data_IF_870338853338
#
_entry.id   IF_870338853338
#
_cell.length_a   1.000
_cell.length_b   1.000
_cell.length_c   1.000
_cell.angle_alpha   90.00
_cell.angle_beta   90.00
_cell.angle_gamma   90.00
#
_symmetry.space_group_name_H-M   'P 1'
#
loop_
_entity.id
_entity.type
_entity.pdbx_description
1 polymer ?
#
# COMPACT_ATOMS: atom_id res chain seq x y z
N UNK A 1 9.76 17.81 9.46
CA UNK A 1 9.59 17.25 8.23
C UNK A 1 9.16 17.91 6.99
N UNK A 2 9.06 17.58 6.07
CA UNK A 2 9.21 18.00 4.59
C UNK A 2 8.46 17.38 3.82
N UNK A 3 7.49 17.39 2.79
CA UNK A 3 6.66 16.79 2.09
C UNK A 3 6.79 17.30 0.76
N UNK A 4 7.49 16.12 0.02
CA UNK A 4 7.69 16.23 -1.61
C UNK A 4 6.73 15.89 -2.48
N UNK A 5 6.09 16.70 -3.04
CA UNK A 5 5.23 16.09 -4.46
C UNK A 5 5.11 16.49 -5.67
N UNK A 6 5.09 15.18 -5.99
CA UNK A 6 5.67 15.30 -7.81
C UNK A 6 4.30 14.80 -9.07
N UNK A 7 4.13 15.51 -9.46
CA UNK A 7 2.75 15.60 -10.32
C UNK A 7 2.91 14.43 -11.11
N UNK A 8 2.25 13.62 -12.14
CA UNK A 8 2.14 12.37 -12.31
C UNK A 8 1.99 12.98 -13.98
N UNK A 9 1.43 13.99 -14.48
CA UNK A 9 1.17 14.65 -15.20
C UNK A 9 1.92 16.09 -16.28
N UNK A 10 2.83 15.82 -15.74
CA UNK A 10 4.28 16.86 -15.98
C UNK A 10 5.29 17.04 -15.15
N UNK A 11 6.65 17.90 -14.99
CA UNK A 11 7.52 18.15 -14.29
C UNK A 11 6.99 18.92 -13.05
N UNK A 12 5.97 19.21 -12.97
CA UNK A 12 5.46 19.82 -11.72
C UNK A 12 6.27 19.16 -9.92
N UNK A 13 7.22 19.84 -9.24
CA UNK A 13 7.49 19.72 -8.01
C UNK A 13 7.32 20.70 -7.18
N UNK A 14 6.71 20.38 -5.76
CA UNK A 14 6.61 21.18 -4.58
C UNK A 14 7.63 20.68 -3.82
N UNK A 15 7.75 21.58 -2.95
CA UNK A 15 8.80 21.18 -1.39
C UNK A 15 8.14 21.91 -0.73
N UNK A 16 7.51 21.38 0.40
CA UNK A 16 6.53 22.01 1.22
C UNK A 16 7.13 21.67 2.71
N UNK A 17 7.10 22.86 3.22
CA UNK A 17 8.16 22.83 4.59
C UNK A 17 6.50 22.10 5.60
N UNK A 18 6.92 20.94 6.47
CA UNK A 18 5.90 19.63 7.47
C UNK A 18 5.53 20.66 8.58
N UNK A 19 5.99 22.28 8.55
CA UNK A 19 5.49 23.01 9.53
C UNK A 19 3.80 23.52 9.23
N UNK A 20 3.78 23.55 7.92
CA UNK A 20 2.76 24.45 6.75
C UNK A 20 1.79 23.61 7.35
N UNK A 21 1.85 22.16 7.31
CA UNK A 21 1.01 20.88 6.79
C UNK A 21 -0.26 21.21 7.90
N UNK A 22 -1.63 21.51 7.39
CA UNK A 22 -2.70 20.79 8.64
C UNK A 22 -2.75 19.42 8.66
N UNK A 23 -2.75 19.09 9.96
CA UNK A 23 -2.44 17.59 10.61
C UNK A 23 -3.93 16.63 9.41
N UNK A 24 -4.82 17.10 8.71
CA UNK A 24 -6.00 15.95 8.21
C UNK A 24 -5.45 15.99 7.08
N UNK A 25 -5.81 16.90 6.05
CA UNK A 25 -5.16 16.60 4.32
C UNK A 25 -4.62 17.72 3.92
N UNK A 26 -4.18 17.76 3.08
CA UNK A 26 -3.22 18.62 2.16
C UNK A 26 -4.10 18.43 0.46
N UNK A 27 -4.36 19.59 0.35
CA UNK A 27 -4.98 19.38 -1.36
C UNK A 27 -4.06 20.18 -1.98
N UNK A 28 -3.40 20.25 -3.52
CA UNK A 28 -2.50 20.84 -4.12
C UNK A 28 -3.41 20.95 -5.79
N UNK A 29 -3.39 22.03 -6.16
CA UNK A 29 -4.14 22.40 -7.54
C UNK A 29 -2.82 23.78 -7.80
N UNK A 30 -2.57 23.25 -9.12
CA UNK A 30 -1.97 24.84 -9.88
C UNK A 30 -2.64 26.18 -9.80
N UNK A 31 -1.70 26.83 -9.70
CA UNK A 31 -2.48 28.17 -8.98
C UNK A 31 -3.18 28.07 -7.85
N UNK A 32 -2.99 27.44 -6.93
CA UNK A 32 -3.00 26.99 -5.43
C UNK A 32 -2.71 28.06 -4.27
N UNK A 33 -2.65 27.54 -3.28
CA UNK A 33 -1.97 28.76 -2.26
C UNK A 33 -0.39 27.96 -1.85
N UNK A 34 0.03 26.55 -2.58
CA UNK A 34 0.89 25.69 -2.34
C UNK A 34 2.14 26.16 -3.72
N UNK A 35 1.68 26.84 -4.70
CA UNK A 35 2.34 27.53 -5.40
C UNK A 35 3.76 28.26 -5.13
N UNK A 36 3.68 28.57 -3.91
CA UNK A 36 4.63 29.83 -3.21
C UNK A 36 5.76 28.66 -3.22
N UNK A 37 5.79 27.27 -3.03
CA UNK A 37 6.70 26.12 -2.94
C UNK A 37 6.68 25.20 -3.95
N UNK A 38 6.62 25.57 -4.97
CA UNK A 38 6.72 25.14 -6.44
C UNK A 38 7.98 25.48 -6.87
N UNK A 39 8.92 24.17 -7.30
CA UNK A 39 10.44 24.08 -6.92
C UNK A 39 10.82 24.07 -9.18
N UNK A 40 11.90 23.46 -9.20
CA UNK A 40 12.64 23.43 -10.55
C UNK A 40 13.02 21.90 -10.18
N UNK A 41 13.05 21.08 -10.91
CA UNK A 41 13.92 19.71 -10.70
C UNK A 41 15.39 20.33 -10.06
N UNK A 42 16.07 21.52 -10.95
CA UNK A 42 17.08 21.84 -10.45
C UNK A 42 17.61 22.01 -9.42
N UNK A 43 16.38 22.62 -8.43
CA UNK A 43 16.36 23.37 -7.46
C UNK A 43 16.46 22.64 -6.19
N UNK A 44 15.65 21.37 -6.52
CA UNK A 44 15.55 20.37 -5.26
C UNK A 44 16.73 19.47 -4.65
N UNK A 45 17.65 19.73 -5.21
CA UNK A 45 19.26 19.20 -4.74
C UNK A 45 19.41 20.42 -3.30
N UNK A 46 19.70 21.35 -3.96
CA UNK A 46 19.29 22.89 -2.71
C UNK A 46 18.31 23.12 -1.64
N UNK A 47 17.13 22.79 -2.13
CA UNK A 47 16.14 22.44 -0.96
C UNK A 47 16.12 21.23 0.04
N UNK A 48 16.78 19.96 -0.15
CA UNK A 48 16.93 19.23 0.07
C UNK A 48 18.02 18.99 1.19
N UNK A 49 19.40 19.70 0.70
CA UNK A 49 20.81 20.07 1.34
C UNK A 49 20.52 21.28 2.24
N UNK A 50 19.13 22.20 2.36
CA UNK A 50 18.57 23.04 3.40
C UNK A 50 17.78 22.60 4.24
N UNK A 51 17.25 21.62 3.97
CA UNK A 51 16.34 21.12 5.26
C UNK A 51 17.18 19.59 5.81
N UNK A 52 18.06 19.01 5.11
CA UNK A 52 18.96 18.06 5.85
C UNK A 52 19.69 18.62 7.23
N UNK A 53 20.40 20.05 6.77
CA UNK A 53 20.70 20.42 7.62
C UNK A 53 20.40 20.57 8.94
N UNK A 54 19.09 21.13 9.11
CA UNK A 54 19.01 21.07 10.58
C UNK A 54 17.79 19.80 10.94
N UNK A 55 18.95 18.38 11.30
CA UNK A 55 18.98 17.45 12.25
C UNK A 55 17.69 17.85 13.04
N UNK A 56 17.17 18.82 13.68
CA UNK A 56 16.98 18.52 14.49
C UNK A 56 15.19 18.34 14.79
N UNK A 57 15.05 18.89 13.32
CA UNK A 57 13.40 19.03 12.98
C UNK A 57 13.24 17.61 12.28
N UNK A 58 13.74 16.38 11.76
CA UNK A 58 13.30 15.20 11.35
C UNK A 58 13.59 14.11 12.49
N UNK A 59 12.25 13.34 12.67
CA UNK A 59 12.92 12.08 13.30
C UNK A 59 13.42 11.28 12.20
N UNK A 60 14.60 10.61 12.12
CA UNK A 60 15.45 9.87 11.47
C UNK A 60 15.56 8.43 12.11
N UNK A 61 15.00 7.73 11.20
CA UNK A 61 14.82 6.09 11.36
C UNK A 61 15.34 5.61 10.23
N UNK A 62 15.79 4.26 10.56
CA UNK A 62 16.70 3.44 9.61
C UNK A 62 15.37 3.10 8.91
N UNK A 63 16.28 2.54 7.40
CA UNK A 63 15.00 2.59 6.32
C UNK A 63 14.06 1.39 6.49
N UNK A 64 14.57 0.10 7.06
CA UNK A 64 13.97 -1.04 7.33
C UNK A 64 12.96 -0.80 8.45
N UNK A 65 13.24 0.28 9.38
CA UNK A 65 12.38 0.83 10.61
C UNK A 65 10.97 1.35 9.56
N UNK A 66 11.23 2.23 8.42
CA UNK A 66 10.49 2.70 7.99
C UNK A 66 9.87 1.79 6.87
N UNK A 67 10.05 0.56 6.70
CA UNK A 67 9.45 -0.19 5.83
C UNK A 67 8.70 -1.61 6.91
N UNK A 68 8.48 -1.03 7.58
CA UNK A 68 7.86 -1.90 9.04
C UNK A 68 5.93 -1.00 8.71
N UNK A 69 5.31 -2.23 8.84
CA UNK A 69 4.12 -1.34 8.53
C UNK A 69 3.50 -1.32 10.28
N UNK A 70 2.64 0.41 10.30
CA UNK A 70 2.47 0.70 11.68
C UNK A 70 1.56 0.27 12.32
N UNK A 71 0.35 -0.35 11.64
CA UNK A 71 -1.12 -0.51 12.31
C UNK A 71 -0.86 -2.21 11.98
N UNK A 72 -1.43 -2.38 13.12
CA UNK A 72 -2.04 -4.31 13.29
C UNK A 72 -2.51 -5.11 12.39
N UNK A 73 -2.98 -3.94 11.51
CA UNK A 73 -3.59 -4.41 10.52
C UNK A 73 -2.76 -5.03 8.91
N UNK A 74 -2.16 -3.66 8.47
CA UNK A 74 -1.15 -3.22 7.87
C UNK A 74 0.09 -4.73 7.85
N UNK A 75 0.83 -4.80 9.32
CA UNK A 75 1.32 -6.10 9.79
C UNK A 75 1.23 -7.46 9.59
N UNK A 76 -0.04 -7.84 9.62
CA UNK A 76 -0.81 -8.55 9.02
C UNK A 76 -1.11 -8.79 7.66
N UNK A 77 -1.67 -7.86 6.95
CA UNK A 77 -1.50 -8.32 5.42
C UNK A 77 -0.35 -8.35 4.95
N UNK A 78 0.64 -7.78 5.46
CA UNK A 78 2.38 -7.87 4.68
C UNK A 78 2.71 -9.49 5.19
N UNK A 79 2.44 -9.92 6.32
CA UNK A 79 2.92 -11.08 6.62
C UNK A 79 2.22 -12.28 5.78
N UNK A 80 0.51 -12.28 5.64
CA UNK A 80 -0.17 -12.95 4.74
C UNK A 80 0.31 -12.97 3.46
N UNK A 81 0.84 -11.69 3.17
CA UNK A 81 0.97 -11.71 1.71
C UNK A 81 2.49 -12.66 1.67
N UNK A 82 3.90 -12.58 2.74
CA UNK A 82 4.94 -13.31 2.63
C UNK A 82 5.01 -14.64 2.42
N UNK A 83 3.76 -15.09 3.57
CA UNK A 83 3.62 -16.51 3.76
C UNK A 83 2.56 -17.16 2.47
N UNK A 84 1.96 -16.18 1.67
CA UNK A 84 0.96 -16.81 0.48
C UNK A 84 2.06 -16.76 -0.79
N UNK A 85 3.07 -15.35 -0.44
CA UNK A 85 3.86 -15.83 -2.00
C UNK A 85 5.07 -16.87 -1.59
N UNK A 86 4.97 -17.73 -0.08
CA UNK A 86 5.95 -19.28 -0.01
C UNK A 86 4.61 -20.16 -0.96
N UNK A 87 3.89 -20.22 -0.13
CA UNK A 87 2.34 -21.27 -1.16
C UNK A 87 2.82 -21.08 -2.57
N UNK A 88 2.19 -20.31 -3.31
CA UNK A 88 2.72 -19.80 -4.53
C UNK A 88 4.53 -20.56 -5.10
N UNK A 89 4.98 -19.76 -4.38
CA UNK A 89 6.35 -20.19 -4.98
C UNK A 89 6.83 -21.89 -4.84
N UNK A 90 6.43 -23.07 -3.72
CA UNK A 90 6.31 -24.17 -4.26
C UNK A 90 5.20 -24.66 -4.52
N UNK A 91 4.67 -23.98 -5.39
CA UNK A 91 3.37 -24.74 -6.40
C UNK A 91 4.20 -24.26 -7.49
N UNK A 92 5.62 -23.59 -7.56
CA UNK A 92 5.98 -23.25 -8.83
C UNK A 92 5.55 -22.10 -9.55
N UNK A 93 5.19 -21.12 -8.78
CA UNK A 93 4.62 -19.62 -9.61
C UNK A 93 5.47 -18.58 -9.12
N UNK A 94 4.97 -17.67 -9.91
CA UNK A 94 5.91 -16.50 -9.54
C UNK A 94 4.65 -15.71 -9.05
N UNK A 95 5.33 -14.41 -7.77
CA UNK A 95 4.64 -13.48 -7.77
C UNK A 95 5.11 -12.11 -7.67
N UNK A 96 4.75 -11.35 -8.11
CA UNK A 96 4.63 -9.93 -8.45
C UNK A 96 3.51 -8.85 -7.79
N UNK A 97 3.91 -7.48 -7.71
CA UNK A 97 3.14 -6.47 -7.05
C UNK A 97 2.66 -5.65 -8.02
N UNK A 98 1.75 -5.71 -7.67
CA UNK A 98 1.31 -3.96 -9.01
C UNK A 98 2.10 -2.99 -8.35
N UNK A 99 2.95 -1.78 -9.16
CA UNK A 99 3.30 -0.53 -8.73
C UNK A 99 2.29 -0.02 -8.02
N UNK A 100 1.06 -0.02 -7.97
CA UNK A 100 -0.49 0.90 -7.81
C UNK A 100 -0.53 0.56 -6.62
N UNK A 101 -0.42 1.14 -5.29
CA UNK A 101 -0.75 1.13 -3.93
C UNK A 101 -2.42 1.23 -4.12
N UNK A 102 -3.09 0.38 -3.41
CA UNK A 102 -4.79 0.32 -3.21
C UNK A 102 -5.76 0.08 -4.30
N UNK A 103 -4.42 -0.60 -5.40
CA UNK A 103 -5.13 -0.90 -6.83
C UNK A 103 -6.19 -2.19 -6.42
N UNK A 104 -7.11 -2.01 -7.75
CA UNK A 104 -8.05 -3.55 -7.76
C UNK A 104 -7.67 -4.58 -7.20
N UNK A 105 -6.46 -5.32 -7.29
CA UNK A 105 -5.52 -6.46 -6.94
C UNK A 105 -4.22 -5.95 -5.79
N UNK A 106 -3.87 -7.29 -5.06
CA UNK A 106 -2.27 -6.61 -4.32
C UNK A 106 -1.68 -7.86 -5.39
N UNK A 107 -1.53 -8.50 -5.86
CA UNK A 107 -0.55 -9.34 -6.40
C UNK A 107 -1.08 -9.98 -7.58
N UNK A 108 0.09 -10.22 -8.88
CA UNK A 108 -0.23 -10.92 -9.85
C UNK A 108 0.71 -12.22 -10.32
N UNK A 109 0.13 -13.51 -10.07
CA UNK A 109 0.42 -14.80 -9.97
C UNK A 109 1.00 -15.16 -11.14
N UNK A 110 1.70 -15.69 -11.72
CA UNK A 110 2.36 -16.24 -12.93
C UNK A 110 2.63 -17.63 -12.97
N UNK A 111 2.23 -18.15 -13.94
CA UNK A 111 2.40 -19.67 -14.00
C UNK A 111 2.27 -19.78 -15.52
N UNK A 112 2.79 -21.10 -15.71
CA UNK A 112 3.14 -21.73 -17.29
C UNK A 112 1.99 -21.63 -18.16
N UNK A 113 1.08 -21.49 -17.64
CA UNK A 113 -0.21 -21.21 -18.36
C UNK A 113 -0.90 -19.76 -18.34
N UNK A 114 -0.10 -18.81 -17.79
CA UNK A 114 -0.39 -17.67 -17.97
C UNK A 114 -0.20 -16.55 -16.87
N UNK A 115 -0.96 -15.71 -16.64
CA UNK A 115 -1.03 -14.94 -15.48
C UNK A 115 -2.81 -14.59 -15.01
N UNK A 116 -2.84 -13.94 -13.25
CA UNK A 116 -3.62 -14.53 -12.24
C UNK A 116 -3.77 -13.48 -11.53
N UNK A 117 -4.42 -11.90 -11.71
CA UNK A 117 -4.55 -11.07 -10.85
C UNK A 117 -5.76 -11.41 -9.91
N UNK A 118 -4.32 -11.26 -8.59
CA UNK A 118 -4.98 -11.44 -7.01
C UNK A 118 -5.09 -10.80 -6.27
N UNK A 119 -6.64 -10.54 -5.88
CA UNK A 119 -6.85 -9.60 -4.35
C UNK A 119 -6.53 -10.62 -3.30
N UNK A 120 -6.53 -9.99 -2.37
CA UNK A 120 -5.89 -11.02 -1.17
C UNK A 120 -6.91 -10.11 -0.10
N UNK A 121 -7.05 -11.39 1.15
CA UNK A 121 -7.39 -10.54 2.38
C UNK A 121 -7.29 -11.46 3.65
N UNK A 122 -6.18 -10.87 4.37
CA UNK A 122 -5.94 -11.47 5.71
C UNK A 122 -6.89 -11.37 7.28
N UNK A 123 -6.99 -12.35 7.80
CA UNK A 123 -7.95 -12.46 8.96
C UNK A 123 -7.22 -13.02 10.10
N UNK A 124 -6.95 -12.62 11.46
CA UNK A 124 -6.66 -13.07 12.00
C UNK A 124 -7.56 -13.82 13.29
N UNK A 125 -7.76 -15.27 13.90
CA UNK A 125 -8.46 -15.66 14.56
C UNK A 125 -8.30 -16.04 15.96
N UNK A 126 -8.41 -15.23 16.80
CA UNK A 126 -8.38 -15.51 18.16
C UNK A 126 -8.06 -16.73 19.12
N UNK A 127 -7.33 -17.00 19.61
CA UNK A 127 -7.48 -18.58 20.30
C UNK A 127 -8.88 -18.63 21.02
N UNK A 128 -8.93 -20.40 20.57
CA UNK A 128 -10.13 -20.73 20.75
C UNK A 128 -11.09 -20.45 20.49
N UNK A 129 -11.63 -20.08 19.38
CA UNK A 129 -12.74 -19.59 18.66
C UNK A 129 -13.22 -20.26 17.37
N UNK A 130 -13.86 -21.04 17.20
CA UNK A 130 -14.30 -21.38 15.57
C UNK A 130 -15.86 -20.54 15.20
N UNK A 131 -15.43 -19.53 14.80
CA UNK A 131 -15.91 -17.94 14.55
C UNK A 131 -15.87 -18.01 13.25
N UNK A 132 -17.34 -18.39 12.40
CA UNK A 132 -17.61 -17.72 10.88
C UNK A 132 -17.07 -16.01 11.07
N UNK A 133 -16.21 -16.27 9.81
CA UNK A 133 -15.35 -14.30 9.80
C UNK A 133 -16.24 -14.10 8.39
N UNK A 134 -16.66 -12.93 8.20
CA UNK A 134 -17.01 -12.11 7.49
C UNK A 134 -16.23 -11.65 6.99
N UNK A 135 -15.74 -11.25 5.57
CA UNK A 135 -14.67 -11.07 5.06
C UNK A 135 -15.18 -9.83 3.93
N UNK A 136 -14.88 -8.20 4.26
CA UNK A 136 -15.52 -7.40 3.13
C UNK A 136 -14.65 -7.02 1.77
N UNK A 137 -15.33 -7.50 0.79
CA UNK A 137 -15.04 -6.89 -0.11
C UNK A 137 -15.37 -5.64 -0.92
N UNK A 138 -14.48 -5.12 -0.34
CA UNK A 138 -14.46 -3.20 -0.43
C UNK A 138 -13.18 -2.78 -0.39
N UNK A 139 -13.40 -2.05 -1.61
CA UNK A 139 -11.85 -1.33 -1.95
C UNK A 139 -12.01 0.55 -1.07
N UNK A 140 -11.40 1.29 -0.87
CA UNK A 140 -10.92 2.45 -0.65
C UNK A 140 -11.32 3.31 -2.20
N UNK A 141 -12.06 3.89 -1.83
CA UNK A 141 -12.53 4.98 -3.40
C UNK A 141 -11.89 6.54 -3.24
N UNK A 142 -11.33 7.00 -1.99
CA UNK A 142 -11.11 8.39 -1.48
C UNK A 142 -11.32 8.07 0.17
N UNK A 143 -10.78 9.35 0.37
CA UNK A 143 -10.78 9.82 2.36
C UNK A 143 -11.93 8.94 3.05
N UNK A 144 -12.79 8.73 2.37
CA UNK A 144 -14.44 8.86 3.20
C UNK A 144 -15.08 7.63 2.01
N UNK A 145 -14.95 7.29 1.41
CA UNK A 145 -15.74 6.78 0.22
C UNK A 145 -14.95 5.12 0.58
N UNK A 146 -15.93 3.89 0.28
CA UNK A 146 -15.84 2.07 -0.10
C UNK A 146 -16.70 2.64 -1.56
N UNK A 147 -15.44 1.56 -2.09
CA UNK A 147 -16.58 0.84 -3.89
C UNK A 147 -16.44 -0.10 -3.55
N UNK A 148 -17.55 -1.23 -4.01
CA UNK A 148 -17.41 -2.57 -4.35
C UNK A 148 -16.41 -2.90 -5.56
N UNK A 149 -15.57 -4.18 -5.24
CA UNK A 149 -15.21 -5.03 -6.68
C UNK A 149 -15.96 -4.90 -7.71
N UNK A 150 -15.41 -4.63 -8.92
CA UNK A 150 -16.68 -5.30 -10.11
C UNK A 150 -15.75 -6.62 -10.29
N UNK A 151 -16.29 -7.13 -10.86
CA UNK A 151 -15.79 -8.47 -11.78
C UNK A 151 -14.83 -8.85 -12.34
N UNK A 152 -14.26 -7.82 -13.20
CA UNK A 152 -13.23 -7.30 -14.15
C UNK A 152 -11.78 -6.59 -13.48
N UNK A 153 -12.19 -6.27 -11.72
CA UNK A 153 -11.11 -5.92 -10.79
C UNK A 153 -9.96 -6.76 -10.85
N UNK A 154 -10.56 -8.30 -10.18
CA UNK A 154 -9.32 -9.36 -10.44
C UNK A 154 -10.15 -10.72 -10.64
N UNK A 155 -8.87 -11.55 -10.88
CA UNK A 155 -9.46 -13.07 -11.57
C UNK A 155 -9.31 -13.86 -10.31
N UNK A 156 -8.48 -14.15 -9.42
CA UNK A 156 -9.13 -14.73 -8.00
C UNK A 156 -9.15 -13.68 -7.11
N UNK A 157 -9.68 -14.44 -5.89
CA UNK A 157 -9.65 -14.13 -4.47
C UNK A 157 -8.70 -15.02 -3.32
N UNK A 158 -7.68 -14.78 -2.76
CA UNK A 158 -6.85 -15.40 -1.42
C UNK A 158 -7.18 -15.04 -0.39
N UNK A 159 -7.77 -15.62 0.70
CA UNK A 159 -8.16 -15.81 1.87
C UNK A 159 -7.17 -16.09 2.82
N UNK A 160 -6.75 -15.41 3.81
CA UNK A 160 -5.17 -15.89 4.63
C UNK A 160 -5.80 -15.90 5.96
N UNK A 161 -6.26 -16.95 6.50
CA UNK A 161 -6.48 -17.19 8.08
C UNK A 161 -5.32 -17.34 8.92
N UNK A 162 -4.50 -16.52 10.11
CA UNK A 162 -3.27 -16.90 10.80
C UNK A 162 -4.34 -16.71 11.92
N UNK A 163 -3.58 -17.73 13.14
CA UNK A 163 -3.07 -17.37 14.13
C UNK A 163 -1.90 -17.30 15.14
N UNK A 164 -1.47 -16.39 15.95
CA UNK A 164 -0.18 -16.05 16.78
C UNK A 164 0.73 -16.44 15.59
N UNK A 165 0.17 -15.56 14.32
CA UNK A 165 1.06 -14.91 13.00
C UNK A 165 1.56 -16.09 12.26
N UNK A 166 1.29 -17.59 12.51
CA UNK A 166 1.03 -18.45 11.95
C UNK A 166 -0.18 -18.52 10.67
N UNK A 167 0.40 -19.27 9.81
CA UNK A 167 -0.84 -19.33 8.48
C UNK A 167 -1.76 -20.76 9.21
N UNK A 168 -3.26 -20.53 9.07
CA UNK A 168 -3.55 -21.94 9.31
C UNK A 168 -4.82 -22.15 8.13
N UNK A 169 -5.01 -21.09 7.47
CA UNK A 169 -5.69 -21.66 5.95
C UNK A 169 -5.56 -20.79 5.08
N UNK A 170 -5.29 -21.11 3.93
CA UNK A 170 -5.26 -21.06 2.20
C UNK A 170 -6.45 -20.79 1.58
N UNK A 171 -7.42 -19.92 1.10
CA UNK A 171 -8.50 -20.62 0.61
C UNK A 171 -8.38 -19.37 -0.55
N UNK A 172 -8.45 -20.01 -1.72
CA UNK A 172 -8.23 -19.35 -3.11
C UNK A 172 -9.39 -19.70 -4.41
N UNK A 173 -10.21 -18.84 -4.50
CA UNK A 173 -10.98 -18.42 -4.56
C UNK A 173 -11.32 -18.21 -6.27
N UNK A 174 -11.23 -18.93 -7.45
CA UNK A 174 -11.45 -18.11 -8.82
C UNK A 174 -12.98 -17.51 -8.69
N UNK A 175 -12.74 -16.38 -9.73
CA UNK A 175 -13.85 -15.26 -9.97
C UNK A 175 -14.02 -16.17 -11.33
N UNK A 176 -15.51 -16.83 -11.56
CA UNK A 176 -15.78 -16.86 -13.08
C UNK A 176 -16.27 -15.16 -13.70
N UNK A 177 -15.07 -15.29 -14.43
CA UNK A 177 -15.38 -13.77 -15.29
C UNK A 177 -16.41 -14.53 -16.98
#
# INVERSE_FOLDING_TARGET
MMLLLISLDGPLLWAIPGHGIPVRYISITVGGKWDCYRCSWSDLPLILHSVWKDRHLYKQLPADVWRQPRTKEHRIELLAHDLGRRVFARAGLSVAHPFVEQGPYDMVVTGVHGRVRVQSKARTLPHGGHQARCIVLKRRAGPQAFRQYASSDFDALVIYLLRDEALLGFFLFLLSN
#
